data_IF_363123115758
#
_entry.id   IF_363123115758
#
_cell.length_a   1.000
_cell.length_b   1.000
_cell.length_c   1.000
_cell.angle_alpha   90.00
_cell.angle_beta   90.00
_cell.angle_gamma   90.00
#
_symmetry.space_group_name_H-M   'P 1'
#
loop_
_entity.id
_entity.type
_entity.pdbx_description
1 polymer ?
#
# COMPACT_ATOMS: atom_id res chain seq x y z
N UNK A 1 -20.28 -12.02 19.51
CA UNK A 1 -19.62 -10.84 19.22
C UNK A 1 -18.55 -10.61 18.75
N UNK A 2 -17.28 -11.19 19.54
CA UNK A 2 -16.13 -11.17 19.28
C UNK A 2 -15.86 -11.78 18.01
N UNK A 3 -16.53 -12.95 17.80
CA UNK A 3 -16.19 -13.55 16.02
C UNK A 3 -15.82 -13.05 15.03
N UNK A 4 -17.36 -11.97 14.77
CA UNK A 4 -17.72 -11.48 13.56
C UNK A 4 -16.48 -10.15 13.25
N UNK A 5 -15.94 -9.92 14.44
CA UNK A 5 -15.29 -8.90 14.62
C UNK A 5 -13.77 -8.87 13.90
N UNK A 6 -13.21 -10.45 14.52
CA UNK A 6 -12.16 -11.08 14.38
C UNK A 6 -12.13 -11.44 13.02
N UNK A 7 -13.63 -12.14 12.25
CA UNK A 7 -13.02 -12.36 10.93
C UNK A 7 -12.81 -10.77 9.73
N UNK A 8 -13.80 -10.02 10.13
CA UNK A 8 -13.87 -8.86 9.54
C UNK A 8 -12.26 -8.06 9.71
N UNK A 9 -11.53 -7.95 10.88
CA UNK A 9 -10.19 -7.59 11.37
C UNK A 9 -9.31 -8.40 10.00
N UNK A 10 -9.53 -9.68 9.79
CA UNK A 10 -8.72 -10.60 9.21
C UNK A 10 -8.74 -10.62 7.78
N UNK A 11 -10.22 -10.57 7.17
CA UNK A 11 -10.32 -9.63 5.84
C UNK A 11 -9.71 -8.65 5.60
N UNK A 12 -10.04 -7.48 6.63
CA UNK A 12 -9.65 -6.50 5.91
C UNK A 12 -8.29 -6.00 5.59
N UNK A 13 -7.10 -7.13 6.70
CA UNK A 13 -5.86 -6.75 6.70
C UNK A 13 -4.96 -7.62 5.86
N UNK A 14 -5.60 -8.71 5.42
CA UNK A 14 -5.45 -9.27 3.79
C UNK A 14 -6.08 -8.59 2.72
N UNK A 15 -7.11 -7.80 2.30
CA UNK A 15 -7.40 -6.53 1.52
C UNK A 15 -6.22 -5.92 1.30
N UNK A 16 -5.87 -5.29 2.37
CA UNK A 16 -4.99 -3.97 2.73
C UNK A 16 -3.59 -4.83 2.55
N UNK A 17 -3.22 -5.91 2.76
CA UNK A 17 -2.21 -6.50 2.32
C UNK A 17 -1.83 -6.55 0.46
N UNK A 18 -2.86 -7.25 0.00
CA UNK A 18 -3.15 -7.37 -1.06
C UNK A 18 -2.62 -5.67 -2.23
N UNK A 19 -3.51 -4.78 -1.82
CA UNK A 19 -3.40 -3.20 -2.54
C UNK A 19 -2.21 -2.93 -1.86
N UNK A 20 -1.36 -3.35 -0.96
CA UNK A 20 0.26 -2.32 -0.68
C UNK A 20 1.15 -3.38 -1.71
N UNK A 21 0.92 -4.60 -1.91
CA UNK A 21 1.46 -5.65 -3.20
C UNK A 21 1.12 -4.96 -4.76
N UNK A 22 0.02 -4.75 -5.01
CA UNK A 22 -0.28 -4.23 -5.97
C UNK A 22 0.16 -2.95 -6.39
N UNK A 23 0.49 -1.97 -5.64
CA UNK A 23 0.61 -0.70 -5.63
C UNK A 23 2.29 -0.48 -5.88
N UNK A 24 3.04 -1.52 -5.20
CA UNK A 24 4.52 -1.84 -5.41
C UNK A 24 4.56 -2.38 -6.75
N UNK A 25 3.92 -3.26 -6.99
CA UNK A 25 3.66 -3.66 -8.18
C UNK A 25 3.73 -3.18 -9.40
N UNK A 26 2.81 -2.36 -9.43
CA UNK A 26 2.75 -0.92 -10.59
C UNK A 26 4.22 -0.41 -10.47
N UNK A 27 4.29 0.20 -9.14
CA UNK A 27 5.37 1.14 -9.32
C UNK A 27 7.12 0.61 -10.01
N UNK A 28 7.30 -0.51 -9.46
CA UNK A 28 8.17 -1.45 -9.95
C UNK A 28 8.04 -2.31 -11.33
N UNK A 29 6.82 -2.08 -12.15
CA UNK A 29 6.42 -1.95 -13.57
C UNK A 29 7.12 -0.85 -14.06
N UNK A 30 6.31 0.63 -13.90
CA UNK A 30 6.54 1.77 -14.44
C UNK A 30 8.23 1.98 -14.17
N UNK A 31 9.04 2.00 -13.07
CA UNK A 31 9.76 2.70 -13.02
C UNK A 31 11.37 1.64 -13.20
N UNK A 32 10.86 -0.02 -13.72
CA UNK A 32 11.79 -0.99 -14.43
C UNK A 32 13.30 -1.18 -13.21
N UNK A 33 12.48 -0.93 -12.18
CA UNK A 33 12.88 -1.11 -10.39
C UNK A 33 12.75 -2.83 -10.74
N UNK A 34 13.19 -3.57 -9.71
CA UNK A 34 12.69 -4.68 -9.03
C UNK A 34 12.25 -4.38 -7.47
N UNK A 35 10.97 -5.49 -7.42
CA UNK A 35 10.49 -5.33 -6.50
C UNK A 35 11.12 -5.30 -4.97
N UNK A 36 12.16 -6.45 -5.29
CA UNK A 36 13.00 -6.25 -3.63
C UNK A 36 13.40 -5.35 -3.23
N UNK A 37 14.08 -4.22 -4.07
CA UNK A 37 14.53 -2.48 -3.41
C UNK A 37 13.62 -2.34 -2.73
N UNK A 38 11.84 -2.34 -3.07
CA UNK A 38 10.98 -1.83 -1.58
C UNK A 38 10.57 -2.79 -0.90
N UNK A 39 11.22 -3.45 -1.19
CA UNK A 39 10.56 -5.06 -0.34
C UNK A 39 11.87 -4.94 1.02
N UNK A 40 12.85 -4.28 0.94
CA UNK A 40 13.86 -4.48 1.93
C UNK A 40 13.70 -2.93 3.01
N UNK A 41 12.99 -2.33 2.78
CA UNK A 41 11.86 -1.18 3.34
C UNK A 41 10.86 -1.85 4.19
N UNK A 42 11.15 -2.37 4.99
CA UNK A 42 10.28 -2.92 6.21
C UNK A 42 10.26 -2.02 7.12
N UNK A 43 8.35 -1.40 7.07
CA UNK A 43 8.34 -1.00 8.32
C UNK A 43 8.00 0.72 7.91
N UNK A 44 7.80 1.99 8.90
CA UNK A 44 7.58 2.87 8.63
C UNK A 44 7.79 4.01 6.87
N UNK A 45 9.28 3.18 7.03
CA UNK A 45 9.96 3.41 5.41
C UNK A 45 9.47 3.40 3.96
N UNK A 46 8.53 2.08 4.15
CA UNK A 46 7.81 1.71 3.08
C UNK A 46 6.60 2.82 3.43
N UNK A 47 5.93 3.13 4.30
CA UNK A 47 4.64 3.89 4.03
C UNK A 47 5.04 5.30 3.83
N UNK A 48 6.13 6.19 4.32
CA UNK A 48 6.83 7.51 4.22
C UNK A 48 7.24 7.45 2.79
N UNK A 49 8.09 6.71 2.13
CA UNK A 49 8.75 6.89 0.83
C UNK A 49 8.31 6.13 -0.63
N UNK A 50 7.95 5.07 -0.39
CA UNK A 50 7.40 3.85 -1.66
C UNK A 50 6.39 4.14 -1.69
N UNK A 51 5.54 4.72 -0.73
CA UNK A 51 3.80 4.87 -0.59
C UNK A 51 3.64 5.93 -1.95
N UNK A 52 4.28 7.26 -0.87
CA UNK A 52 3.98 8.24 -1.86
C UNK A 52 4.40 8.75 -3.59
N UNK A 53 5.47 7.85 -3.72
CA UNK A 53 6.27 7.91 -4.73
C UNK A 53 5.40 7.16 -5.59
N UNK A 54 4.84 5.84 -5.48
CA UNK A 54 3.98 4.93 -6.12
C UNK A 54 2.41 5.93 -6.44
N UNK A 55 1.87 6.57 -5.39
CA UNK A 55 0.75 7.27 -5.86
C UNK A 55 1.05 8.47 -6.66
N UNK A 56 2.58 9.24 -6.47
CA UNK A 56 2.70 10.22 -7.49
C UNK A 56 2.70 9.64 -9.12
N UNK A 57 3.30 8.19 -9.20
CA UNK A 57 3.40 8.11 -10.57
C UNK A 57 1.99 7.36 -11.02
N UNK A 58 1.14 7.31 -10.14
CA UNK A 58 -0.61 6.76 -10.48
C UNK A 58 -1.09 7.94 -11.10
N UNK A 59 -1.70 7.85 -12.50
CA UNK A 59 -2.92 9.14 -13.09
C UNK A 59 -4.22 9.14 -12.08
N UNK A 60 -4.18 8.77 -11.23
CA UNK A 60 -4.93 9.15 -10.11
C UNK A 60 -4.44 9.57 -8.64
N UNK A 61 -3.07 9.97 -8.77
CA UNK A 61 -2.58 10.51 -7.53
C UNK A 61 -3.37 11.01 -6.47
N UNK A 62 -4.38 12.42 -6.88
CA UNK A 62 -5.10 12.92 -6.03
C UNK A 62 -5.72 12.19 -4.96
N UNK A 63 -6.60 11.01 -5.89
CA UNK A 63 -7.57 10.14 -4.89
C UNK A 63 -6.98 8.96 -4.28
N UNK A 64 -6.35 8.69 -4.97
CA UNK A 64 -4.96 7.50 -3.85
C UNK A 64 -4.21 8.35 -2.83
N UNK A 65 -3.59 9.72 -2.96
CA UNK A 65 -3.41 10.15 -1.55
C UNK A 65 -4.17 10.53 -0.60
N UNK A 66 -5.73 10.62 -0.83
CA UNK A 66 -6.46 11.14 0.02
C UNK A 66 -6.82 9.82 0.99
N UNK A 67 -6.81 8.32 0.06
CA UNK A 67 -7.04 7.71 0.60
C UNK A 67 -5.94 7.19 1.56
N UNK A 68 -4.77 6.79 1.47
CA UNK A 68 -3.66 6.52 1.90
C UNK A 68 -3.75 7.74 3.44
N UNK A 69 -3.66 8.79 3.32
CA UNK A 69 -3.56 9.51 4.73
C UNK A 69 -5.07 9.89 5.71
N UNK A 70 -6.15 9.01 4.72
CA UNK A 70 -7.41 8.37 5.93
C UNK A 70 -7.02 7.45 6.48
N UNK A 71 -6.18 6.77 5.57
CA UNK A 71 -6.28 5.33 6.23
C UNK A 71 -4.95 5.36 7.35
N UNK A 72 -3.97 6.52 7.46
CA UNK A 72 -3.06 6.32 8.12
C UNK A 72 -3.20 7.55 9.45
N UNK A 73 -4.45 7.74 9.51
CA UNK A 73 -4.79 9.01 10.24
C UNK A 73 -6.51 8.20 11.55
#
# INVERSE_FOLDING_TARGET
>A
QMCIVVSCDYFTDVFAGFAVFATIGYLSTELKESVSKYADASGPGLAFITYPEAIAHMPASSLFSILFFLMLF
#
